data_IF_328589946261
#
_entry.id   IF_328589946261
#
_cell.length_a   1.000
_cell.length_b   1.000
_cell.length_c   1.000
_cell.angle_alpha   90.00
_cell.angle_beta   90.00
_cell.angle_gamma   90.00
#
_symmetry.space_group_name_H-M   'P 1'
#
loop_
_entity.id
_entity.type
_entity.pdbx_description
1 polymer ?
#
# COMPACT_ATOMS: atom_id res chain seq x y z
N UNK A 1 2.84 7.59 -4.40
CA UNK A 1 4.01 7.43 -3.32
C UNK A 1 5.02 8.25 -3.77
N UNK A 2 5.21 9.51 -2.79
CA UNK A 2 6.36 10.27 -3.10
C UNK A 2 7.90 9.78 -2.38
N UNK A 3 8.67 10.40 -2.72
CA UNK A 3 10.23 10.08 -2.72
C UNK A 3 10.87 9.84 -1.68
N UNK A 4 10.65 10.48 -0.50
CA UNK A 4 10.50 10.80 1.42
C UNK A 4 9.57 9.07 1.69
N UNK A 5 8.79 8.53 1.51
CA UNK A 5 8.20 7.81 1.68
C UNK A 5 8.98 6.16 1.27
N UNK A 6 9.11 6.51 0.02
CA UNK A 6 10.06 5.42 -1.03
C UNK A 6 11.18 4.90 0.33
N UNK A 7 11.89 6.01 0.33
CA UNK A 7 13.27 6.09 1.03
C UNK A 7 13.50 5.65 2.44
N UNK A 8 12.17 6.04 2.97
CA UNK A 8 11.66 5.18 4.52
C UNK A 8 11.38 3.74 4.89
N UNK A 9 10.49 3.32 2.97
CA UNK A 9 10.04 1.79 3.18
C UNK A 9 11.64 1.17 3.20
N UNK A 10 12.33 1.90 2.41
CA UNK A 10 13.53 0.86 2.27
C UNK A 10 14.68 0.67 3.19
N UNK A 11 14.70 2.02 4.12
CA UNK A 11 15.49 2.31 5.49
C UNK A 11 14.84 1.40 6.16
N UNK A 12 13.14 0.95 6.55
CA UNK A 12 13.15 0.09 6.87
C UNK A 12 12.99 -1.32 7.07
N UNK A 13 12.71 -1.83 5.46
CA UNK A 13 13.24 -3.02 5.11
C UNK A 13 14.19 -3.69 4.91
N UNK A 14 15.37 -2.65 4.92
CA UNK A 14 16.66 -3.14 5.39
C UNK A 14 16.70 -3.40 6.93
N UNK A 15 16.25 -2.51 7.50
CA UNK A 15 16.73 -2.80 8.84
C UNK A 15 15.84 -3.78 10.11
N UNK A 16 14.85 -3.86 9.47
CA UNK A 16 13.69 -4.73 9.97
C UNK A 16 13.67 -6.21 9.32
N UNK A 17 14.14 -6.70 7.87
CA UNK A 17 13.79 -7.03 6.96
C UNK A 17 12.29 -7.19 6.48
N UNK A 18 12.54 -7.51 5.15
CA UNK A 18 11.05 -7.41 4.31
C UNK A 18 10.86 -7.86 4.36
N UNK A 19 10.91 -9.44 5.06
CA UNK A 19 9.80 -10.51 5.83
C UNK A 19 8.59 -9.88 6.79
N UNK A 20 9.28 -8.88 8.12
CA UNK A 20 8.66 -8.19 8.75
C UNK A 20 7.95 -7.30 8.80
N UNK A 21 7.85 -6.70 7.46
CA UNK A 21 6.75 -5.74 6.94
C UNK A 21 5.77 -5.96 5.97
N UNK A 22 4.64 -4.94 5.79
CA UNK A 22 3.69 -5.15 5.28
C UNK A 22 3.97 -3.44 5.36
N UNK A 23 2.57 -2.82 3.90
CA UNK A 23 2.45 -1.58 3.25
C UNK A 23 0.87 -1.60 3.51
N UNK A 24 0.32 -1.04 4.46
CA UNK A 24 -0.94 -0.35 4.38
C UNK A 24 -1.08 0.60 3.71
N UNK A 25 -2.13 1.07 2.55
CA UNK A 25 -2.56 1.89 1.76
C UNK A 25 -3.83 2.37 2.05
N UNK A 26 -4.11 3.75 2.06
CA UNK A 26 -4.86 4.17 2.28
C UNK A 26 -5.75 5.04 0.92
N UNK A 27 -5.25 5.19 -0.13
CA UNK A 27 -5.56 5.85 -1.00
C UNK A 27 -7.36 6.11 -1.77
N UNK A 28 -7.30 7.59 -1.75
CA UNK A 28 -8.75 6.95 -2.24
C UNK A 28 -9.11 6.84 -3.93
N UNK A 29 -7.62 6.60 -4.80
CA UNK A 29 -8.00 6.51 -5.84
C UNK A 29 -7.37 4.76 -6.35
N UNK A 30 -8.17 3.94 -7.18
CA UNK A 30 -7.45 2.70 -7.67
C UNK A 30 -6.34 2.70 -8.18
N UNK A 31 -6.07 3.20 -9.27
CA UNK A 31 -4.72 3.31 -9.91
C UNK A 31 -3.64 4.05 -9.08
N UNK A 32 -3.88 5.07 -8.47
CA UNK A 32 -3.27 5.61 -7.83
C UNK A 32 -2.49 4.45 -6.43
N UNK A 33 -3.40 3.77 -5.89
CA UNK A 33 -2.86 2.75 -4.85
C UNK A 33 -2.19 1.72 -5.85
N UNK A 34 -2.91 0.86 -6.60
CA UNK A 34 -1.87 0.71 -7.75
C UNK A 34 -0.66 0.58 -7.41
N UNK A 35 -0.55 1.71 -8.69
CA UNK A 35 0.94 2.12 -8.37
C UNK A 35 1.85 2.20 -7.33
N UNK A 36 1.04 2.62 -6.07
CA UNK A 36 1.81 2.57 -4.92
C UNK A 36 1.96 0.85 -4.51
N UNK A 37 1.31 0.38 -4.82
CA UNK A 37 1.14 -1.47 -4.10
C UNK A 37 2.33 -1.86 -5.17
N UNK A 38 2.69 -1.49 -6.08
CA UNK A 38 3.45 -1.98 -7.56
C UNK A 38 4.85 -1.33 -6.81
N UNK A 39 4.49 0.06 -6.71
CA UNK A 39 6.23 1.03 -6.35
C UNK A 39 6.78 0.30 -5.52
N UNK A 40 5.96 -0.46 -4.19
CA UNK A 40 6.81 -1.20 -3.32
C UNK A 40 7.06 -2.43 -3.30
N UNK A 41 6.70 -3.22 -3.99
CA UNK A 41 6.45 -4.87 -4.70
C UNK A 41 7.44 -5.21 -5.22
N UNK A 42 7.23 -4.12 -6.37
CA UNK A 42 8.18 -4.61 -7.75
C UNK A 42 8.99 -3.66 -8.39
N UNK A 43 9.13 -2.41 -7.76
CA UNK A 43 10.03 -1.27 -7.73
C UNK A 43 9.22 -0.15 -8.46
N UNK A 44 9.51 1.25 -7.83
CA UNK A 44 8.80 2.15 -9.22
C UNK A 44 9.45 2.21 -10.58
N UNK A 45 7.92 2.17 -11.36
CA UNK A 45 8.11 2.12 -12.88
C UNK A 45 8.54 3.23 -13.35
N UNK A 46 8.55 4.31 -12.51
CA UNK A 46 9.01 5.54 -13.36
C UNK A 46 10.32 5.95 -13.51
N UNK A 47 11.42 5.03 -12.48
CA UNK A 47 12.69 5.11 -12.69
C UNK A 47 13.44 6.22 -12.14
N UNK A 48 12.63 7.00 -11.46
CA UNK A 48 13.13 8.09 -10.59
C UNK A 48 12.86 7.48 -8.66
N UNK A 49 13.65 7.95 -8.36
CA UNK A 49 13.72 7.81 -6.72
C UNK A 49 14.76 6.64 -6.07
N UNK A 50 14.03 6.15 -4.44
CA UNK A 50 14.71 5.38 -4.01
C UNK A 50 14.47 4.14 -4.60
N UNK A 51 13.67 3.88 -5.18
CA UNK A 51 13.47 2.49 -5.67
C UNK A 51 12.99 2.44 -6.72
N UNK A 52 13.27 3.34 -7.57
CA UNK A 52 13.58 3.31 -9.06
C UNK A 52 14.67 1.54 -9.58
N UNK A 53 13.72 0.67 -10.37
CA UNK A 53 14.09 -0.22 -10.62
C UNK A 53 14.24 -0.99 -9.09
N UNK A 54 13.92 -1.20 -8.15
CA UNK A 54 14.45 -2.17 -6.92
C UNK A 54 13.22 -2.42 -6.24
N UNK A 55 13.23 -3.98 -6.91
CA UNK A 55 12.35 -4.37 -5.99
C UNK A 55 12.58 -4.95 -4.70
N UNK A 56 11.43 -4.39 -3.64
CA UNK A 56 11.22 -5.12 -2.54
C UNK A 56 10.68 -5.98 -2.11
N UNK A 57 9.84 -7.00 -2.93
CA UNK A 57 9.03 -7.64 -2.52
C UNK A 57 7.90 -7.73 -1.31
N UNK A 58 7.66 -6.48 -0.90
CA UNK A 58 6.69 -6.08 0.20
C UNK A 58 4.91 -6.29 -0.26
N UNK A 59 4.23 -7.10 0.61
CA UNK A 59 2.88 -7.47 0.72
C UNK A 59 2.16 -5.84 0.76
N UNK A 60 1.72 -5.34 0.08
CA UNK A 60 0.46 -4.48 0.14
C UNK A 60 -0.60 -4.88 0.27
N UNK A 61 -1.45 -3.40 1.36
CA UNK A 61 -3.03 -4.16 1.45
C UNK A 61 -3.69 -2.90 1.76
N UNK A 62 -4.69 -2.83 1.35
CA UNK A 62 -5.91 -1.43 1.07
C UNK A 62 -6.39 -1.32 2.83
N UNK A 63 -6.47 -0.59 3.28
CA UNK A 63 -6.83 -0.28 5.03
C UNK A 63 -8.36 -1.14 4.71
N UNK A 64 -9.04 -1.06 3.74
CA UNK A 64 -10.44 -1.67 3.47
C UNK A 64 -10.68 -2.97 3.64
N UNK A 65 -8.85 -3.46 3.14
CA UNK A 65 -8.96 -5.39 3.17
C UNK A 65 -8.47 -5.89 5.17
N UNK A 66 -8.10 -4.43 5.55
CA UNK A 66 -7.87 -4.84 7.12
C UNK A 66 -8.94 -4.54 8.21
N UNK A 67 -9.75 -4.19 7.81
CA UNK A 67 -11.38 -3.93 8.56
C UNK A 67 -10.88 -4.92 10.33
N UNK A 68 -11.11 -5.84 9.86
CA UNK A 68 -11.26 -6.70 11.08
C UNK A 68 -10.31 -6.94 11.77
N UNK A 69 -9.01 -6.45 11.60
CA UNK A 69 -8.04 -6.09 11.90
C UNK A 69 -7.48 -4.79 13.15
N UNK A 70 -8.30 -3.70 12.56
CA UNK A 70 -8.76 -2.63 13.19
C UNK A 70 -9.93 -2.97 14.10
N UNK A 71 -9.57 -1.45 15.45
CA UNK A 71 -10.52 -1.51 16.17
C UNK A 71 -12.09 -0.91 15.61
N UNK A 72 -12.85 -1.54 16.08
CA UNK A 72 -14.45 -0.87 15.14
C UNK A 72 -14.98 0.58 15.22
N UNK A 73 -14.50 1.20 16.47
CA UNK A 73 -14.88 2.24 16.86
C UNK A 73 -14.08 3.11 16.12
N UNK A 74 -12.78 2.73 15.97
CA UNK A 74 -11.85 3.98 15.19
C UNK A 74 -11.72 3.54 13.34
N UNK A 75 -12.36 2.55 13.37
CA UNK A 75 -12.27 2.00 11.73
C UNK A 75 -13.46 2.90 11.19
N UNK A 76 -14.35 2.77 11.76
CA UNK A 76 -16.05 3.82 11.55
C UNK A 76 -15.52 4.63 11.75
N UNK A 77 -14.94 5.83 12.59
CA UNK A 77 -14.79 6.94 12.77
C UNK A 77 -13.95 7.54 11.70
N UNK A 78 -12.75 7.12 11.17
CA UNK A 78 -11.66 7.05 10.56
C UNK A 78 -11.59 6.93 9.13
N UNK A 79 -12.27 5.48 9.08
CA UNK A 79 -12.53 5.19 7.22
C UNK A 79 -13.88 5.35 7.26
N UNK A 80 -14.74 4.81 7.86
CA UNK A 80 -16.20 4.42 7.47
C UNK A 80 -16.75 5.53 6.63
N UNK A 81 -16.44 6.77 6.88
CA UNK A 81 -17.52 7.58 5.81
C UNK A 81 -16.95 7.50 3.88
N UNK A 82 -15.45 6.95 3.85
CA UNK A 82 -14.69 7.20 3.00
C UNK A 82 -15.28 5.44 2.22
N UNK A 83 -15.07 4.86 3.34
CA UNK A 83 -15.51 3.46 2.88
C UNK A 83 -17.09 2.99 2.14
N UNK A 84 -17.51 4.02 2.49
CA UNK A 84 -19.06 4.03 1.91
C UNK A 84 -19.05 5.53 0.48
N UNK A 85 -18.14 6.28 0.04
CA UNK A 85 -18.26 6.95 -0.58
C UNK A 85 -17.29 6.96 -2.21
N UNK A 86 -15.82 5.71 -1.71
CA UNK A 86 -15.41 5.00 -2.52
C UNK A 86 -15.66 3.72 -3.31
N UNK A 87 -15.24 3.69 -4.12
CA UNK A 87 -15.19 2.64 -5.09
C UNK A 87 -14.67 1.28 -4.13
N UNK A 88 -14.92 0.49 -3.15
CA UNK A 88 -13.84 -0.13 -2.61
C UNK A 88 -13.48 -1.24 -3.21
N UNK A 89 -14.22 -1.65 -3.76
CA UNK A 89 -14.42 -3.11 -4.88
C UNK A 89 -12.44 -2.71 -5.82
N UNK A 90 -13.02 -2.08 -6.91
CA UNK A 90 -11.69 -1.09 -7.52
C UNK A 90 -10.78 -1.29 -7.03
N UNK A 91 -10.21 -0.75 -5.82
CA UNK A 91 -9.50 -0.01 -5.16
C UNK A 91 -8.84 -1.02 -4.35
N UNK A 92 -9.73 -2.48 -4.26
CA UNK A 92 -8.87 -3.14 -3.33
C UNK A 92 -8.47 -4.15 -4.85
N UNK A 93 -8.79 -4.60 -5.73
CA UNK A 93 -8.68 -5.42 -7.19
C UNK A 93 -7.15 -4.98 -7.53
N UNK A 94 -7.45 -3.17 -7.49
CA UNK A 94 -6.11 -2.98 -7.99
C UNK A 94 -4.72 -3.40 -7.06
N UNK A 95 -4.54 -3.02 -5.75
CA UNK A 95 -3.63 -3.30 -4.84
C UNK A 95 -3.27 -4.89 -4.94
N UNK A 96 -4.57 -5.58 -4.97
CA UNK A 96 -4.13 -7.29 -5.28
C UNK A 96 -3.46 -7.40 -6.39
N UNK A 97 -3.55 -6.99 -7.42
CA UNK A 97 -2.77 -6.72 -8.74
C UNK A 97 -1.43 -7.60 -8.05
N UNK A 98 -0.75 -6.67 -7.72
CA UNK A 98 0.66 -6.39 -7.27
C UNK A 98 1.09 -7.53 -6.16
N UNK A 99 0.23 -7.99 -5.22
CA UNK A 99 0.30 -8.94 -4.10
C UNK A 99 0.78 -10.10 -4.29
N UNK A 100 0.52 -10.99 -5.56
CA UNK A 100 1.46 -11.96 -6.02
C UNK A 100 0.93 -13.17 -5.32
N UNK A 101 -0.58 -13.54 -5.03
CA UNK A 101 -1.13 -14.63 -4.68
C UNK A 101 -0.78 -15.56 -5.94
#
# INVERSE_FOLDING_TARGET
MDLENQARIKDLAEKYGKENLIIVLGGGEAEASGLAAETVSQGDPTFAGPLAGVSLGLKAYHIFELKEEVDPQVYDEQVGMMEMVLDVDEIIEEVKEYRGD
#
